data_IF_175219898868
#
_entry.id   IF_175219898868
#
_cell.length_a   1.000
_cell.length_b   1.000
_cell.length_c   1.000
_cell.angle_alpha   90.00
_cell.angle_beta   90.00
_cell.angle_gamma   90.00
#
_symmetry.space_group_name_H-M   'P 1'
#
loop_
_entity.id
_entity.type
_entity.pdbx_description
1 polymer ?
#
# COMPACT_ATOMS: atom_id res chain seq x y z
N UNK A 1 -29.77 -29.30 5.23
CA UNK A 1 -31.21 -28.46 4.87
C UNK A 1 -30.58 -27.24 4.87
N UNK A 2 -28.82 -27.09 5.40
CA UNK A 2 -28.19 -25.17 4.91
C UNK A 2 -27.20 -25.73 4.05
N UNK A 3 -27.32 -26.92 3.39
CA UNK A 3 -26.44 -27.18 1.84
C UNK A 3 -26.65 -25.86 1.11
N UNK A 4 -28.01 -25.41 1.07
CA UNK A 4 -28.03 -24.95 -0.38
C UNK A 4 -27.36 -23.17 0.20
N UNK A 5 -26.75 -22.88 1.36
CA UNK A 5 -26.10 -21.86 1.44
C UNK A 5 -24.42 -21.72 1.64
N UNK A 6 -24.09 -23.05 1.45
CA UNK A 6 -22.67 -23.40 1.34
C UNK A 6 -22.24 -22.91 -0.07
N UNK A 7 -21.63 -21.98 -0.04
CA UNK A 7 -20.80 -21.53 -1.20
C UNK A 7 -19.23 -22.16 -1.53
N UNK A 8 -19.11 -22.58 -2.83
CA UNK A 8 -17.59 -23.98 -2.68
C UNK A 8 -16.56 -22.56 -3.38
N UNK A 9 -16.23 -22.47 -2.62
CA UNK A 9 -14.81 -20.51 -3.23
C UNK A 9 -13.71 -21.53 -3.69
N UNK A 10 -13.75 -22.74 -3.48
CA UNK A 10 -12.38 -23.24 -4.53
C UNK A 10 -12.73 -24.17 -5.56
N UNK A 11 -14.16 -24.22 -5.96
CA UNK A 11 -14.40 -25.75 -6.34
C UNK A 11 -15.49 -24.73 -7.88
N UNK A 12 -15.74 -23.21 -7.38
CA UNK A 12 -16.89 -22.38 -8.38
C UNK A 12 -15.79 -21.85 -9.27
N UNK A 13 -15.68 -22.11 -10.50
CA UNK A 13 -14.18 -21.09 -11.74
C UNK A 13 -14.48 -19.93 -12.00
N UNK A 14 -15.73 -19.14 -11.82
CA UNK A 14 -16.06 -17.74 -11.12
C UNK A 14 -15.30 -17.01 -10.25
N UNK A 15 -15.32 -17.76 -8.88
CA UNK A 15 -14.60 -16.94 -8.14
C UNK A 15 -13.24 -17.86 -7.25
N UNK A 16 -12.85 -18.61 -7.85
CA UNK A 16 -11.83 -19.48 -7.16
C UNK A 16 -10.39 -18.97 -7.29
N UNK A 17 -10.26 -17.93 -8.43
CA UNK A 17 -8.99 -17.13 -8.74
C UNK A 17 -8.85 -16.13 -7.97
N UNK A 18 -10.10 -15.39 -7.32
CA UNK A 18 -10.64 -13.88 -6.29
C UNK A 18 -9.90 -14.83 -5.14
N UNK A 19 -10.75 -15.41 -4.32
CA UNK A 19 -10.68 -16.48 -3.31
C UNK A 19 -9.37 -16.99 -3.19
N UNK A 20 -8.47 -16.92 -3.95
CA UNK A 20 -6.82 -17.33 -3.44
C UNK A 20 -6.36 -16.11 -3.49
N UNK A 21 -6.40 -15.01 -4.73
CA UNK A 21 -5.58 -13.89 -4.80
C UNK A 21 -5.78 -12.82 -3.22
N UNK A 22 -7.34 -12.56 -2.95
CA UNK A 22 -7.87 -11.80 -2.11
C UNK A 22 -6.99 -11.92 -1.00
N UNK A 23 -6.78 -12.94 -0.16
CA UNK A 23 -6.23 -13.49 0.96
C UNK A 23 -4.59 -13.51 0.88
N UNK A 24 -3.73 -13.65 -0.39
CA UNK A 24 -2.63 -13.45 -0.43
C UNK A 24 -2.27 -12.22 -0.17
N UNK A 25 -2.84 -10.94 -1.22
CA UNK A 25 -2.90 -9.82 -1.49
C UNK A 25 -3.03 -9.33 0.61
N UNK A 26 -4.11 -9.51 0.85
CA UNK A 26 -4.01 -9.44 2.35
C UNK A 26 -3.15 -9.61 3.76
N UNK A 27 -2.57 -10.48 3.19
CA UNK A 27 -1.05 -11.15 3.99
C UNK A 27 0.00 -10.30 3.47
N UNK A 28 0.26 -9.69 2.34
CA UNK A 28 1.52 -9.43 2.54
C UNK A 28 0.84 -7.81 2.63
N UNK A 29 -0.21 -6.98 2.65
CA UNK A 29 -0.61 -5.68 2.70
C UNK A 29 0.04 -5.19 3.84
N UNK A 30 -0.11 -5.89 4.98
CA UNK A 30 -0.16 -5.18 6.07
C UNK A 30 1.47 -5.18 6.30
N UNK A 31 2.58 -5.80 6.11
CA UNK A 31 4.13 -5.85 6.25
C UNK A 31 4.20 -4.82 4.89
N UNK A 32 4.05 -4.66 4.04
CA UNK A 32 4.24 -3.43 2.86
C UNK A 32 3.93 -2.34 3.90
N UNK A 33 2.28 -2.15 3.99
CA UNK A 33 2.21 -0.77 5.06
C UNK A 33 2.88 -0.17 6.01
N UNK A 34 3.96 -1.11 7.02
CA UNK A 34 4.53 -0.62 7.84
C UNK A 34 5.88 -0.36 7.33
N UNK A 35 6.57 -0.96 6.48
CA UNK A 35 7.53 -0.92 5.75
C UNK A 35 7.38 0.96 5.12
N UNK A 36 6.34 0.92 4.35
CA UNK A 36 5.71 2.37 3.95
C UNK A 36 5.67 3.54 4.97
N UNK A 37 5.06 2.84 5.78
CA UNK A 37 5.06 3.38 7.23
C UNK A 37 6.20 3.90 7.71
N UNK A 38 7.11 3.66 8.08
CA UNK A 38 8.22 3.83 8.30
C UNK A 38 9.66 4.49 7.85
N UNK A 39 9.06 4.65 6.26
CA UNK A 39 10.03 5.35 5.11
C UNK A 39 9.25 6.71 5.24
N UNK A 40 8.05 6.77 5.40
CA UNK A 40 7.74 8.18 5.21
C UNK A 40 8.16 9.28 6.45
N UNK A 41 7.85 7.97 7.81
CA UNK A 41 8.42 9.06 9.17
C UNK A 41 9.90 9.11 9.51
N UNK A 42 10.67 8.72 8.39
CA UNK A 42 12.45 9.11 8.02
C UNK A 42 12.09 9.94 7.64
N UNK A 43 11.37 10.86 7.09
CA UNK A 43 11.62 12.24 6.06
C UNK A 43 11.44 13.34 7.17
N UNK A 44 12.54 14.17 7.53
CA UNK A 44 12.48 15.23 8.23
C UNK A 44 11.43 16.21 8.36
N UNK A 45 10.17 16.43 9.02
CA UNK A 45 9.87 17.34 9.06
C UNK A 45 9.93 18.95 8.59
N UNK A 46 11.09 19.16 8.69
CA UNK A 46 12.19 20.64 8.10
C UNK A 46 11.66 20.48 6.90
N UNK A 47 12.21 19.65 6.51
CA UNK A 47 12.26 19.57 4.64
C UNK A 47 10.62 19.85 4.10
N UNK A 48 9.76 19.18 4.61
CA UNK A 48 8.08 19.50 4.38
C UNK A 48 7.60 20.88 4.56
N UNK A 49 8.08 21.60 5.96
CA UNK A 49 8.07 23.21 6.01
C UNK A 49 8.89 24.39 5.11
N UNK A 50 9.96 23.98 4.54
CA UNK A 50 11.19 24.92 3.98
C UNK A 50 10.23 24.62 2.53
N UNK A 51 9.77 23.41 2.32
CA UNK A 51 9.24 23.06 0.75
C UNK A 51 8.30 23.93 0.99
N UNK A 52 7.37 23.85 1.68
CA UNK A 52 6.06 24.76 1.82
C UNK A 52 6.01 26.57 1.70
N UNK A 53 7.21 26.67 2.51
CA UNK A 53 7.76 28.21 2.36
C UNK A 53 8.09 28.56 1.01
N UNK A 54 8.78 27.66 0.38
CA UNK A 54 8.96 27.76 -1.04
C UNK A 54 7.91 28.14 -1.68
N UNK A 55 6.58 27.56 -1.12
CA UNK A 55 5.49 27.57 -2.42
C UNK A 55 4.89 26.50 -2.40
N UNK A 56 5.72 25.35 -2.42
CA UNK A 56 5.48 23.59 -2.87
C UNK A 56 3.87 23.76 -2.61
N UNK A 57 3.20 23.04 -3.42
CA UNK A 57 1.91 22.57 -2.80
C UNK A 57 1.94 21.35 -2.61
N UNK A 58 1.09 20.31 -1.94
CA UNK A 58 1.65 19.47 -1.28
C UNK A 58 1.09 17.91 -2.37
N UNK A 59 0.78 18.30 -3.97
CA UNK A 59 1.12 17.20 -4.90
C UNK A 59 2.77 17.02 -5.27
N UNK A 60 3.42 18.51 -5.24
CA UNK A 60 4.81 18.81 -5.29
C UNK A 60 5.48 18.25 -4.12
N UNK A 61 5.08 18.10 -3.02
CA UNK A 61 5.53 17.57 -1.98
C UNK A 61 5.92 15.96 -1.55
N UNK A 62 4.27 15.55 -2.21
CA UNK A 62 4.69 14.04 -2.24
C UNK A 62 5.15 13.64 -3.45
N UNK A 63 5.06 14.26 -4.78
CA UNK A 63 5.48 13.96 -5.82
C UNK A 63 7.38 14.11 -6.18
N UNK A 64 7.55 15.13 -5.67
CA UNK A 64 8.97 15.34 -5.20
C UNK A 64 9.96 15.25 -3.95
N UNK A 65 9.35 14.98 -2.65
CA UNK A 65 9.99 14.89 -1.66
C UNK A 65 9.34 13.30 -1.67
N UNK A 66 8.02 13.00 -1.40
CA UNK A 66 7.89 11.49 -0.33
C UNK A 66 8.20 10.83 -1.52
N UNK A 67 8.01 10.04 -2.60
CA UNK A 67 7.74 9.23 -3.18
C UNK A 67 9.41 8.60 -4.05
N UNK A 68 10.37 10.06 -3.57
CA UNK A 68 11.74 9.79 -4.08
C UNK A 68 12.06 9.37 -2.69
N UNK A 69 12.22 9.59 -1.83
CA UNK A 69 12.44 9.30 -0.52
C UNK A 69 12.13 8.02 0.01
N UNK A 70 11.05 7.27 -0.44
CA UNK A 70 10.45 6.41 -0.04
C UNK A 70 10.27 5.11 -1.24
N UNK A 71 11.03 5.34 -1.95
CA UNK A 71 11.56 4.57 -3.89
C UNK A 71 12.23 3.38 -3.54
N UNK A 72 12.96 3.62 -2.54
CA UNK A 72 13.71 2.16 -2.13
C UNK A 72 12.84 0.73 -1.62
N UNK A 73 12.26 1.30 -0.55
CA UNK A 73 10.97 0.74 -0.02
C UNK A 73 9.89 0.07 -0.34
N UNK A 74 9.07 1.37 -1.74
CA UNK A 74 8.68 0.84 -2.79
C UNK A 74 8.97 -0.48 -4.00
N UNK A 75 10.56 -0.36 -3.84
CA UNK A 75 10.78 -1.42 -4.59
C UNK A 75 11.20 -3.03 -4.05
N UNK A 76 11.09 -2.58 -2.27
CA UNK A 76 11.08 -3.74 -1.37
C UNK A 76 9.75 -4.35 -1.55
N UNK A 77 8.77 -3.77 -2.18
CA UNK A 77 7.23 -4.19 -2.17
C UNK A 77 6.84 -4.73 -3.46
N UNK A 78 7.37 -4.63 -4.12
CA UNK A 78 6.93 -5.33 -5.41
C UNK A 78 8.04 -6.73 -5.79
#
# INVERSE_FOLDING_TARGET
GMEKHIKNWLSDPDIVLFSVILPGIWQYLGYHFVILLAGMQSIPSEIIESARIDGANTVDIFSKIVIPNVKSMIQVCI
#
